data_IF_457977919218
#
_entry.id   IF_457977919218
#
_cell.length_a   1.000
_cell.length_b   1.000
_cell.length_c   1.000
_cell.angle_alpha   90.00
_cell.angle_beta   90.00
_cell.angle_gamma   90.00
#
_symmetry.space_group_name_H-M   'P 1'
#
loop_
_entity.id
_entity.type
_entity.pdbx_description
1 polymer ?
#
# COMPACT_ATOMS: atom_id res chain seq x y z
N UNK A 1 6.88 0.61 1.09
CA UNK A 1 8.26 0.91 1.89
C UNK A 1 9.18 0.58 2.17
N UNK A 2 10.31 0.91 2.73
CA UNK A 2 11.50 0.09 2.56
C UNK A 2 11.44 -0.61 3.72
N UNK A 3 12.08 -1.79 4.20
CA UNK A 3 12.23 -2.50 5.70
C UNK A 3 13.31 -1.44 6.21
N UNK A 4 13.30 -0.88 7.23
CA UNK A 4 14.21 -0.36 8.11
C UNK A 4 14.99 -1.20 9.15
N UNK A 5 14.01 -1.89 9.52
CA UNK A 5 14.93 -3.20 10.32
C UNK A 5 15.50 -4.75 9.35
N UNK A 6 15.59 -4.41 8.66
CA UNK A 6 16.78 -5.13 7.67
C UNK A 6 17.97 -5.48 8.11
N UNK A 7 18.74 -6.67 8.24
CA UNK A 7 20.47 -6.89 8.71
C UNK A 7 20.98 -5.79 6.69
N UNK A 8 21.72 -4.98 7.21
CA UNK A 8 22.10 -3.83 6.03
C UNK A 8 21.01 -2.94 6.08
N UNK A 9 20.38 -2.59 6.47
CA UNK A 9 19.51 -1.35 6.59
C UNK A 9 20.69 -0.01 6.71
N UNK A 10 20.75 1.13 5.52
CA UNK A 10 21.50 2.23 5.12
C UNK A 10 21.75 2.74 6.76
N UNK A 11 22.13 3.55 7.41
CA UNK A 11 22.76 4.19 8.04
C UNK A 11 21.37 5.32 8.65
N UNK A 12 21.78 6.04 7.61
CA UNK A 12 20.64 7.06 7.09
C UNK A 12 19.03 6.65 7.28
N UNK A 13 18.72 5.29 7.55
CA UNK A 13 17.43 4.65 8.27
C UNK A 13 17.20 4.43 9.52
N UNK A 14 18.49 4.36 10.04
CA UNK A 14 18.00 3.99 11.45
C UNK A 14 17.29 4.55 12.42
N UNK A 15 17.26 5.42 12.31
CA UNK A 15 15.89 6.68 12.37
C UNK A 15 14.71 6.66 12.55
N UNK A 16 14.91 5.43 11.88
CA UNK A 16 13.25 5.15 11.49
C UNK A 16 12.72 3.77 12.01
N UNK A 17 13.70 3.36 12.74
CA UNK A 17 13.83 2.00 13.09
C UNK A 17 13.58 2.46 14.88
N UNK A 18 12.56 1.30 15.45
CA UNK A 18 12.16 0.00 14.88
C UNK A 18 10.70 0.06 14.15
N UNK A 19 10.15 0.06 12.83
CA UNK A 19 8.70 -0.11 12.57
C UNK A 19 7.91 0.09 13.26
N UNK A 20 6.95 0.89 13.63
CA UNK A 20 6.08 0.39 14.08
C UNK A 20 5.28 -0.72 14.20
N UNK A 21 5.03 -0.95 15.22
CA UNK A 21 4.03 -2.45 14.98
C UNK A 21 2.55 -2.40 15.95
N UNK A 22 2.21 -1.26 15.56
CA UNK A 22 0.89 -0.88 16.03
C UNK A 22 0.03 -0.43 14.78
N UNK A 23 -1.29 -0.51 15.20
CA UNK A 23 -2.86 0.07 14.40
C UNK A 23 -2.72 1.51 13.89
N UNK A 24 -2.70 2.04 13.01
CA UNK A 24 -2.75 3.44 12.11
C UNK A 24 -3.85 3.67 12.47
N UNK A 25 -4.50 4.88 13.05
CA UNK A 25 -5.35 5.45 13.58
C UNK A 25 -6.42 5.88 12.46
N UNK A 26 -6.29 5.52 11.31
CA UNK A 26 -6.80 5.91 10.11
C UNK A 26 -6.93 4.59 8.89
N UNK A 27 -7.87 4.71 7.94
CA UNK A 27 -8.03 4.09 7.13
C UNK A 27 -6.32 4.21 5.97
N UNK A 28 -6.06 3.27 5.85
CA UNK A 28 -4.67 2.64 5.25
C UNK A 28 -4.46 1.17 3.87
N UNK A 29 -3.92 1.80 2.80
CA UNK A 29 -3.26 0.52 1.81
C UNK A 29 -1.98 0.71 1.65
N UNK A 30 -1.49 -0.87 1.83
CA UNK A 30 0.32 -0.62 1.78
C UNK A 30 0.42 -2.03 0.50
N UNK A 31 0.72 -1.04 -0.15
CA UNK A 31 1.18 -1.56 -1.62
C UNK A 31 2.49 -2.00 -1.84
N UNK A 32 2.97 -3.23 -2.01
CA UNK A 32 3.94 -3.75 -2.41
C UNK A 32 4.19 -4.20 -3.81
N UNK A 33 5.73 -4.44 -4.44
CA UNK A 33 6.17 -5.04 -5.60
C UNK A 33 6.37 -6.23 -5.22
N UNK A 34 6.58 -7.06 -5.73
CA UNK A 34 6.59 -8.60 -5.87
C UNK A 34 8.36 -8.48 -5.94
N UNK A 35 8.61 -7.28 -6.98
CA UNK A 35 10.00 -7.55 -6.74
C UNK A 35 11.44 -6.64 -6.51
N UNK A 36 10.48 -5.92 -5.36
CA UNK A 36 11.31 -4.64 -4.50
C UNK A 36 12.50 -5.31 -3.87
N UNK A 37 13.94 -4.90 -4.17
CA UNK A 37 14.77 -5.24 -3.40
C UNK A 37 14.98 -4.39 -2.30
N UNK A 38 14.00 -3.70 -1.08
CA UNK A 38 14.32 -3.07 -0.22
C UNK A 38 13.06 -3.79 0.43
N UNK A 39 12.11 -4.31 0.50
CA UNK A 39 11.18 -5.21 1.10
C UNK A 39 10.93 -5.61 0.26
N UNK A 40 10.81 -7.49 0.91
CA UNK A 40 10.09 -8.40 0.79
C UNK A 40 8.70 -8.51 0.52
N UNK A 41 8.32 -9.13 -0.07
CA UNK A 41 6.44 -9.14 -0.03
C UNK A 41 5.84 -9.61 1.14
N UNK A 42 6.69 -11.02 2.28
CA UNK A 42 6.01 -11.25 3.36
C UNK A 42 6.25 -10.56 4.46
N UNK A 43 7.70 -9.62 4.03
CA UNK A 43 7.57 -8.25 5.23
C UNK A 43 6.88 -7.07 5.14
N UNK A 44 6.24 -6.98 3.51
CA UNK A 44 5.40 -5.84 3.42
C UNK A 44 4.27 -6.16 4.04
N UNK A 45 3.84 -7.57 3.54
CA UNK A 45 2.52 -8.14 4.45
C UNK A 45 2.55 -8.02 5.97
N UNK A 46 3.47 -8.82 6.49
CA UNK A 46 3.20 -8.27 7.96
C UNK A 46 3.62 -6.64 8.50
N UNK A 47 3.98 -5.65 7.63
CA UNK A 47 3.61 -4.50 8.36
C UNK A 47 2.59 -3.98 8.31
N UNK A 48 1.92 -4.37 6.72
CA UNK A 48 0.10 -4.01 6.65
C UNK A 48 -0.47 -4.63 7.53
N UNK A 49 -0.33 -5.70 8.27
CA UNK A 49 -1.13 -6.49 9.29
C UNK A 49 -0.76 -6.08 10.71
N UNK A 50 0.85 -5.46 10.93
CA UNK A 50 0.71 -4.87 12.20
C UNK A 50 -0.23 -3.68 12.22
N UNK A 51 0.14 -2.61 10.79
CA UNK A 51 -0.49 -1.22 10.96
C UNK A 51 -2.23 -1.45 10.74
N UNK A 52 -2.93 -2.66 10.58
CA UNK A 52 -4.38 -2.86 10.06
C UNK A 52 -4.66 -2.29 8.70
N UNK A 53 -3.34 -2.11 8.08
CA UNK A 53 -3.83 -1.67 6.56
C UNK A 53 -4.02 -2.84 5.60
N UNK A 54 -5.23 -2.55 4.03
CA UNK A 54 -5.55 -3.67 3.40
C UNK A 54 -4.22 -3.26 2.69
N UNK A 55 -3.54 -4.86 1.97
CA UNK A 55 -2.45 -4.80 1.13
C UNK A 55 -2.97 -5.27 0.18
N UNK A 56 -2.16 -4.61 -0.94
CA UNK A 56 -2.06 -5.06 -2.18
C UNK A 56 -0.93 -5.17 -3.06
N UNK A 57 -0.59 -6.55 -3.26
CA UNK A 57 0.47 -6.48 -3.89
C UNK A 57 0.35 -6.17 -5.98
N UNK A 58 1.16 -5.32 -6.09
CA UNK A 58 1.10 -4.65 -7.55
C UNK A 58 1.57 -5.43 -8.51
N UNK A 59 2.27 -6.42 -8.24
CA UNK A 59 3.60 -7.11 -9.41
C UNK A 59 4.35 -6.59 -9.29
N UNK A 60 5.28 -7.00 -10.45
CA UNK A 60 6.69 -7.02 -10.57
C UNK A 60 6.85 -5.34 -11.20
N UNK A 61 7.09 -4.47 -10.03
CA UNK A 61 6.99 -2.80 -10.51
C UNK A 61 8.39 -2.16 -9.65
N UNK A 62 9.34 -2.85 -9.16
CA UNK A 62 10.49 -2.55 -8.63
C UNK A 62 9.88 -1.77 -7.12
N UNK A 63 11.04 -0.92 -6.58
CA UNK A 63 10.69 -0.02 -5.55
C UNK A 63 9.38 1.23 -5.81
N UNK A 64 8.94 1.09 -6.59
CA UNK A 64 7.61 1.68 -7.23
C UNK A 64 7.81 3.56 -6.68
N UNK A 65 9.08 3.34 -7.08
CA UNK A 65 9.52 4.75 -7.48
C UNK A 65 9.84 5.49 -8.64
N UNK A 66 9.95 6.88 -8.99
CA UNK A 66 10.18 7.11 -10.39
C UNK A 66 11.06 6.67 -11.08
N UNK A 67 12.58 6.12 -10.86
CA UNK A 67 13.27 4.79 -11.36
C UNK A 67 12.69 3.70 -11.84
N UNK A 68 11.64 3.11 -11.25
CA UNK A 68 10.61 1.94 -11.31
C UNK A 68 10.34 2.11 -12.94
N UNK A 69 10.28 3.36 -13.86
CA UNK A 69 9.33 3.19 -15.12
C UNK A 69 8.08 3.06 -15.29
N UNK A 70 7.40 3.47 -14.02
CA UNK A 70 5.47 3.34 -14.02
C UNK A 70 4.67 4.03 -14.47
N UNK A 71 5.53 5.29 -14.58
CA UNK A 71 4.94 6.36 -15.61
C UNK A 71 4.35 7.63 -14.78
N UNK A 72 2.41 7.37 -15.19
CA UNK A 72 1.89 7.93 -14.29
C UNK A 72 1.20 7.36 -13.00
N UNK A 73 1.44 5.96 -13.27
CA UNK A 73 0.52 4.81 -12.59
C UNK A 73 -0.84 4.70 -12.34
N UNK A 74 -1.53 4.56 -12.75
CA UNK A 74 -2.65 5.00 -12.74
C UNK A 74 -3.04 3.58 -11.62
N UNK A 75 -2.95 2.64 -11.64
CA UNK A 75 -3.09 1.62 -10.44
C UNK A 75 -3.14 2.20 -8.85
N UNK A 76 -1.91 3.13 -8.98
CA UNK A 76 -2.03 4.21 -7.91
C UNK A 76 -2.83 5.22 -7.36
N UNK A 77 -3.47 5.85 -8.62
CA UNK A 77 -4.15 6.77 -8.49
C UNK A 77 -5.78 6.15 -8.06
N UNK A 78 -5.72 4.69 -8.95
CA UNK A 78 -7.02 4.43 -8.06
C UNK A 78 -6.99 4.27 -7.00
N UNK A 79 -6.07 3.42 -6.10
CA UNK A 79 -5.93 2.88 -4.76
C UNK A 79 -5.68 4.72 -4.13
N UNK A 80 -5.21 5.56 -4.60
CA UNK A 80 -5.79 6.81 -3.75
C UNK A 80 -7.04 7.11 -3.35
N UNK A 81 -7.63 6.95 -4.56
CA UNK A 81 -8.93 7.42 -4.47
C UNK A 81 -10.01 6.19 -3.48
N UNK A 82 -9.72 4.94 -3.30
CA UNK A 82 -10.29 4.16 -2.31
C UNK A 82 -9.73 4.51 -0.59
N UNK A 83 -8.42 4.86 -1.02
CA UNK A 83 -8.08 5.91 0.31
C UNK A 83 -9.19 6.90 0.70
N UNK A 84 -9.17 7.60 -0.14
CA UNK A 84 -10.09 9.54 0.20
C UNK A 84 -11.33 8.95 0.39
N UNK A 85 -12.16 8.16 -0.10
CA UNK A 85 -13.62 7.19 -0.62
C UNK A 85 -13.59 6.90 0.94
N UNK A 86 -12.75 6.25 1.55
CA UNK A 86 -12.70 5.63 3.09
C UNK A 86 -12.25 6.21 3.89
N UNK A 87 -11.56 7.80 4.00
CA UNK A 87 -11.38 8.80 4.76
C UNK A 87 -12.40 9.50 5.61
N UNK A 88 -13.84 9.53 4.54
CA UNK A 88 -14.77 10.29 5.52
C UNK A 88 -16.30 10.38 4.43
N UNK A 89 -17.29 10.61 5.22
CA UNK A 89 -18.41 10.72 3.58
C UNK A 89 -18.43 12.36 3.16
N UNK A 90 -18.99 12.55 2.38
CA UNK A 90 -18.86 14.47 1.54
C UNK A 90 -19.38 15.51 2.56
N UNK A 91 -19.45 15.33 4.37
CA UNK A 91 -19.51 16.15 4.99
C UNK A 91 -18.05 16.03 5.94
N UNK A 92 -17.32 15.35 5.83
CA UNK A 92 -15.76 15.26 6.33
C UNK A 92 -16.29 14.63 7.33
N UNK A 93 -17.16 13.94 7.97
CA UNK A 93 -17.14 12.91 8.93
C UNK A 93 -16.52 11.73 8.72
N UNK A 94 -15.55 10.93 9.80
CA UNK A 94 -14.94 9.53 9.17
C UNK A 94 -16.06 8.52 9.66
N UNK A 95 -15.97 8.08 8.66
CA UNK A 95 -16.29 6.25 8.78
C UNK A 95 -16.15 5.73 9.19
N UNK A 96 -17.46 4.88 10.28
CA UNK A 96 -17.49 3.60 10.71
C UNK A 96 -15.76 3.10 10.19
N UNK A 97 -15.60 1.87 10.81
CA UNK A 97 -13.85 0.76 10.36
C UNK A 97 -14.79 0.20 9.55
N UNK A 98 -15.80 0.15 10.20
CA UNK A 98 -16.36 -1.46 8.96
C UNK A 98 -16.47 -1.32 7.56
N UNK A 99 -17.13 -0.21 7.24
CA UNK A 99 -17.36 0.81 6.03
C UNK A 99 -16.09 1.05 5.34
N UNK A 100 -14.98 1.61 6.48
CA UNK A 100 -14.06 2.12 5.51
C UNK A 100 -13.12 1.41 5.19
N UNK A 101 -13.24 -0.14 5.70
CA UNK A 101 -12.54 -1.79 5.08
C UNK A 101 -13.29 -1.97 3.91
N UNK A 102 -14.77 -2.19 4.21
CA UNK A 102 -15.16 -2.68 2.84
C UNK A 102 -15.10 -1.87 1.62
N UNK A 103 -14.78 -0.35 1.53
CA UNK A 103 -14.44 0.50 0.87
C UNK A 103 -12.95 -0.20 0.14
N UNK A 104 -11.91 0.01 1.27
CA UNK A 104 -10.86 -0.60 1.08
C UNK A 104 -10.52 -1.73 0.31
N UNK A 105 -11.14 -2.36 0.30
CA UNK A 105 -11.50 -3.95 -0.10
C UNK A 105 -11.93 -3.89 -1.22
N UNK A 106 -12.71 -3.03 -1.83
CA UNK A 106 -13.82 -3.15 -3.08
C UNK A 106 -12.59 -3.54 -4.45
N UNK A 107 -12.79 -4.66 -4.73
CA UNK A 107 -12.19 -5.87 -5.95
C UNK A 107 -11.06 -4.56 -6.16
N UNK A 108 -9.49 -5.37 -5.62
CA UNK A 108 -7.90 -4.89 -6.50
C UNK A 108 -8.67 -6.35 -7.93
N UNK A 109 -9.79 -7.18 -7.66
CA UNK A 109 -10.44 -7.62 -9.02
C UNK A 109 -10.90 -7.27 -10.55
N UNK A 110 -11.42 -6.14 -10.17
CA UNK A 110 -11.91 -4.94 -11.26
C UNK A 110 -10.03 -4.31 -11.98
N UNK A 111 -9.61 -3.54 -11.30
CA UNK A 111 -8.65 -2.93 -11.64
C UNK A 111 -7.16 -3.49 -12.50
N UNK A 112 -7.42 -5.26 -11.78
CA UNK A 112 -6.28 -5.68 -12.64
C UNK A 112 -6.79 -6.39 -13.85
N UNK A 113 -8.12 -6.20 -13.85
CA UNK A 113 -8.18 -7.01 -15.08
C UNK A 113 -8.78 -6.75 -16.24
N UNK A 114 -8.33 -5.03 -16.29
CA UNK A 114 -8.83 -4.22 -17.61
C UNK A 114 -7.54 -4.00 -18.16
N UNK A 115 -6.61 -4.28 -17.92
CA UNK A 115 -5.09 -4.20 -18.55
C UNK A 115 -4.06 -4.84 -18.91
N UNK A 116 -4.50 -6.54 -19.27
CA UNK A 116 -4.11 -7.42 -19.78
C UNK A 116 -4.69 -8.45 -20.74
N UNK A 117 -5.70 -8.21 -21.37
CA UNK A 117 -6.92 -8.88 -22.23
C UNK A 117 -7.22 -7.68 -22.89
N UNK A 118 -7.03 -7.34 -23.99
CA UNK A 118 -7.69 -6.40 -25.27
C UNK A 118 -6.70 -5.30 -25.84
N UNK A 119 -6.36 -5.05 -27.10
CA UNK A 119 -5.87 -3.86 -27.84
C UNK A 119 -4.71 -4.68 -28.54
#
# INVERSE_FOLDING_TARGET
PADVDRGGAQAELKGFSPTPRTPLPFPSIVVASSDDPWVTPDRAHSMAADWGSHFVDAGPQGHLNAASGIGWWREGQDLLERVIAASGDGRGQALPPSKARSILAVSATDAAHTHYLGG
#
